data_IF_880507633530
#
_entry.id   IF_880507633530
#
_cell.length_a   1.000
_cell.length_b   1.000
_cell.length_c   1.000
_cell.angle_alpha   90.00
_cell.angle_beta   90.00
_cell.angle_gamma   90.00
#
_symmetry.space_group_name_H-M   'P 1'
#
loop_
_entity.id
_entity.type
_entity.pdbx_description
1 polymer ?
#
# COMPACT_ATOMS: atom_id res chain seq x y z
N UNK A 1 -11.36 28.48 6.49
CA UNK A 1 -9.98 27.81 6.18
C UNK A 1 -9.43 28.03 4.89
N UNK A 2 -7.73 28.61 5.18
CA UNK A 2 -6.99 28.86 4.69
C UNK A 2 -6.96 27.99 3.07
N UNK A 3 -7.65 27.16 2.72
CA UNK A 3 -7.95 26.24 1.96
C UNK A 3 -8.66 26.43 0.63
N UNK A 4 -9.58 27.31 1.31
CA UNK A 4 -10.87 27.79 0.12
C UNK A 4 -10.16 29.17 -0.32
N UNK A 5 -9.61 28.99 -1.71
CA UNK A 5 -8.84 29.56 -3.00
C UNK A 5 -9.85 31.29 -3.14
N UNK A 6 -10.95 30.62 -3.72
CA UNK A 6 -11.90 31.74 -3.72
C UNK A 6 -11.69 32.93 -2.78
N UNK A 7 -11.47 34.09 -3.09
CA UNK A 7 -11.55 35.22 -2.21
C UNK A 7 -12.61 35.75 -1.71
N UNK A 8 -13.64 35.79 -3.01
CA UNK A 8 -15.15 36.47 -3.03
C UNK A 8 -15.74 35.41 -2.00
N UNK A 9 -15.92 34.23 -2.43
CA UNK A 9 -16.14 33.39 -1.67
C UNK A 9 -16.18 33.25 0.10
N UNK A 10 -15.10 33.38 0.42
CA UNK A 10 -14.63 33.59 1.53
C UNK A 10 -14.56 34.47 2.33
N UNK A 11 -14.64 36.21 1.80
CA UNK A 11 -15.80 37.25 2.35
C UNK A 11 -16.75 36.81 2.37
N UNK A 12 -17.52 36.34 1.65
CA UNK A 12 -19.24 35.88 2.25
C UNK A 12 -19.06 34.52 2.89
N UNK A 13 -18.47 34.03 3.05
CA UNK A 13 -18.68 32.97 4.75
C UNK A 13 -17.90 33.84 5.82
N UNK A 14 -17.37 34.46 5.87
CA UNK A 14 -16.82 35.59 6.90
C UNK A 14 -18.10 36.20 7.47
N UNK A 15 -18.59 36.69 6.19
CA UNK A 15 -19.81 37.81 6.78
C UNK A 15 -21.24 37.28 7.07
N UNK A 16 -21.00 36.15 6.42
CA UNK A 16 -22.36 35.37 7.11
C UNK A 16 -21.79 34.69 8.62
N UNK A 17 -20.94 34.09 8.85
CA UNK A 17 -19.95 33.59 10.14
C UNK A 17 -20.37 34.88 11.61
N UNK A 18 -20.00 36.20 10.52
CA UNK A 18 -19.80 37.32 12.06
C UNK A 18 -21.50 37.61 11.86
N UNK A 19 -22.69 37.40 11.37
CA UNK A 19 -23.74 37.60 11.56
C UNK A 19 -24.48 36.28 12.59
N UNK A 20 -23.99 35.33 12.32
CA UNK A 20 -25.14 34.14 13.25
C UNK A 20 -23.88 33.76 14.41
N UNK A 21 -22.56 34.06 14.62
CA UNK A 21 -21.65 33.98 15.21
C UNK A 21 -22.04 34.40 17.26
N UNK A 22 -22.54 33.77 18.13
CA UNK A 22 -22.38 33.73 19.26
C UNK A 22 -21.24 34.45 19.81
N UNK A 23 -21.35 35.56 21.10
CA UNK A 23 -20.40 36.52 21.80
C UNK A 23 -19.61 35.47 22.18
N UNK A 24 -18.06 35.72 22.07
CA UNK A 24 -17.21 34.42 23.39
C UNK A 24 -17.49 33.28 22.34
N UNK A 25 -17.33 33.02 21.07
CA UNK A 25 -17.62 31.56 20.40
C UNK A 25 -16.58 32.32 19.40
N UNK A 26 -15.17 31.30 18.77
CA UNK A 26 -13.93 31.08 18.03
C UNK A 26 -15.17 30.17 16.88
N UNK A 27 -14.81 30.59 15.48
CA UNK A 27 -15.23 29.95 14.55
C UNK A 27 -14.48 29.27 13.43
N UNK A 28 -14.07 27.88 12.87
CA UNK A 28 -13.47 27.64 11.88
C UNK A 28 -14.51 27.22 10.85
N UNK A 29 -14.35 27.59 9.24
CA UNK A 29 -15.13 27.35 8.34
C UNK A 29 -14.54 26.31 7.44
N UNK A 30 -14.51 25.10 7.22
CA UNK A 30 -14.02 24.10 6.34
C UNK A 30 -14.14 24.52 5.05
N UNK A 31 -13.93 23.77 4.16
CA UNK A 31 -13.84 23.55 2.80
C UNK A 31 -15.41 23.03 2.28
N UNK A 32 -15.75 22.38 3.32
CA UNK A 32 -16.87 21.57 2.95
C UNK A 32 -18.04 22.77 2.77
N UNK A 33 -17.78 23.82 3.19
CA UNK A 33 -18.56 24.87 3.50
C UNK A 33 -18.83 25.91 1.69
N UNK A 34 -17.61 25.43 1.45
CA UNK A 34 -18.00 26.06 -0.05
C UNK A 34 -19.27 25.68 -1.02
N UNK A 35 -19.43 26.69 -1.06
CA UNK A 35 -20.67 27.17 -1.87
C UNK A 35 -21.86 26.31 -1.10
N UNK A 36 -21.80 26.15 0.19
CA UNK A 36 -23.20 25.89 0.86
C UNK A 36 -23.70 27.39 1.06
N UNK A 37 -25.69 27.15 1.27
CA UNK A 37 -26.49 27.83 1.52
C UNK A 37 -26.16 28.31 3.11
N UNK A 38 -26.11 29.80 3.01
CA UNK A 38 -26.68 30.54 4.53
C UNK A 38 -27.57 29.71 5.60
N UNK A 39 -28.36 29.39 4.98
CA UNK A 39 -28.90 28.15 5.77
C UNK A 39 -28.38 27.07 6.64
N UNK A 40 -27.44 26.41 5.82
CA UNK A 40 -26.97 25.08 6.05
C UNK A 40 -25.77 25.54 6.77
N UNK A 41 -25.12 26.59 6.64
CA UNK A 41 -24.29 27.09 7.67
C UNK A 41 -25.14 27.18 8.98
N UNK A 42 -25.63 28.22 9.07
CA UNK A 42 -26.65 28.53 9.98
C UNK A 42 -27.01 27.42 11.04
N UNK A 43 -27.69 26.36 10.40
CA UNK A 43 -28.24 24.59 11.01
C UNK A 43 -26.80 24.15 11.63
N UNK A 44 -25.68 24.48 10.81
CA UNK A 44 -24.78 23.32 10.85
C UNK A 44 -23.92 24.07 12.80
N UNK A 45 -24.19 25.73 12.79
CA UNK A 45 -23.81 26.16 13.85
C UNK A 45 -24.65 25.88 14.76
N UNK A 46 -25.50 26.10 14.81
CA UNK A 46 -26.86 25.33 15.36
C UNK A 46 -26.93 24.05 16.40
N UNK A 47 -26.19 23.43 15.93
CA UNK A 47 -25.96 21.71 16.49
C UNK A 47 -25.21 21.94 16.72
N UNK A 48 -23.89 21.95 16.56
CA UNK A 48 -23.00 22.53 17.19
C UNK A 48 -22.78 23.40 18.65
N UNK A 49 -23.92 24.20 18.73
CA UNK A 49 -24.76 24.79 20.15
C UNK A 49 -25.10 23.93 21.12
N UNK A 50 -25.86 23.46 20.17
CA UNK A 50 -26.78 22.26 21.25
C UNK A 50 -25.69 21.05 21.62
N UNK A 51 -25.24 20.49 20.80
CA UNK A 51 -23.85 19.77 21.36
C UNK A 51 -23.16 20.51 22.49
N UNK A 52 -22.63 21.21 22.22
CA UNK A 52 -22.01 22.41 23.32
C UNK A 52 -22.95 22.06 24.86
N UNK A 53 -23.75 22.91 25.05
CA UNK A 53 -25.09 22.98 25.72
C UNK A 53 -25.10 21.31 26.51
N UNK A 54 -25.65 20.44 26.08
CA UNK A 54 -25.73 19.09 26.45
C UNK A 54 -24.29 18.64 27.26
N UNK A 55 -23.30 18.86 26.47
CA UNK A 55 -22.26 18.74 27.24
C UNK A 55 -21.75 19.48 28.63
N UNK A 56 -22.13 20.64 28.43
CA UNK A 56 -21.70 21.74 29.54
C UNK A 56 -22.70 21.13 30.66
N UNK A 57 -23.86 21.09 30.24
CA UNK A 57 -25.19 20.58 31.14
C UNK A 57 -24.75 18.73 31.95
N UNK A 58 -24.05 18.32 30.81
CA UNK A 58 -23.84 16.84 31.69
C UNK A 58 -22.66 16.94 32.26
N UNK A 59 -21.96 18.08 32.02
CA UNK A 59 -20.47 17.91 33.14
C UNK A 59 -21.02 18.89 34.40
N UNK A 60 -22.18 19.32 34.62
CA UNK A 60 -22.83 20.05 35.74
C UNK A 60 -23.54 18.67 36.41
N UNK A 61 -24.18 17.56 36.23
CA UNK A 61 -25.07 16.96 36.81
C UNK A 61 -24.42 15.96 36.80
N UNK A 62 -23.12 15.13 36.52
CA UNK A 62 -22.15 14.44 36.72
C UNK A 62 -21.23 14.29 37.34
N UNK A 63 -20.98 13.17 38.29
CA UNK A 63 -19.30 13.30 39.45
C UNK A 63 -18.40 12.89 38.76
N UNK A 64 -17.11 13.57 38.71
CA UNK A 64 -15.82 12.95 38.13
C UNK A 64 -15.43 11.60 39.02
N UNK A 65 -14.99 10.74 38.22
CA UNK A 65 -14.33 10.83 36.83
C UNK A 65 -15.49 10.04 35.89
N UNK A 66 -15.88 10.90 35.09
CA UNK A 66 -16.81 10.22 34.28
C UNK A 66 -16.97 10.58 32.60
N UNK A 67 -16.87 10.08 31.54
CA UNK A 67 -17.26 10.41 30.14
C UNK A 67 -18.42 11.30 29.87
N UNK A 68 -17.96 12.63 29.35
CA UNK A 68 -18.81 13.40 29.37
C UNK A 68 -19.08 13.86 27.92
N UNK A 69 -18.21 13.28 26.62
CA UNK A 69 -18.63 13.31 26.33
C UNK A 69 -17.71 12.89 24.87
N UNK A 70 -17.95 11.54 23.98
CA UNK A 70 -17.66 11.32 22.93
C UNK A 70 -17.10 12.16 21.61
N UNK A 71 -16.46 12.26 21.26
CA UNK A 71 -16.36 13.11 19.56
C UNK A 71 -16.74 11.97 18.88
N UNK A 72 -17.28 11.91 17.78
CA UNK A 72 -17.58 10.87 16.34
C UNK A 72 -17.02 9.75 16.43
N UNK A 73 -17.67 8.37 16.93
CA UNK A 73 -17.69 7.01 16.47
C UNK A 73 -17.00 6.69 15.16
N UNK A 74 -16.18 5.42 15.03
CA UNK A 74 -15.52 5.40 13.95
C UNK A 74 -16.70 5.45 12.63
N UNK A 75 -17.74 5.07 13.20
CA UNK A 75 -18.95 4.63 11.81
C UNK A 75 -19.40 6.07 11.19
N UNK A 76 -19.63 6.98 12.10
CA UNK A 76 -19.82 8.60 11.48
C UNK A 76 -19.06 8.98 11.02
N UNK A 77 -17.42 8.69 11.09
CA UNK A 77 -16.39 9.08 10.63
C UNK A 77 -15.87 8.44 9.36
N UNK A 78 -16.12 7.19 9.11
CA UNK A 78 -15.94 6.64 7.90
C UNK A 78 -16.93 6.72 6.41
N UNK A 79 -18.94 7.10 7.59
CA UNK A 79 -19.45 7.70 6.26
C UNK A 79 -19.55 8.83 5.84
N UNK A 80 -18.87 9.63 6.87
CA UNK A 80 -18.33 11.29 6.28
C UNK A 80 -17.43 10.83 5.33
N UNK A 81 -16.08 9.86 5.55
CA UNK A 81 -15.14 10.48 4.75
C UNK A 81 -14.99 9.82 3.58
N UNK A 82 -15.98 8.24 3.52
CA UNK A 82 -15.96 7.30 2.40
C UNK A 82 -17.23 7.65 1.79
N UNK A 83 -18.56 8.59 2.49
CA UNK A 83 -20.00 8.45 1.51
C UNK A 83 -19.88 9.26 1.00
N UNK A 84 -19.54 8.91 -0.80
CA UNK A 84 -19.79 10.05 -1.41
C UNK A 84 -21.19 10.15 -2.49
N UNK A 85 -21.20 10.94 -3.46
CA UNK A 85 -22.27 11.04 -4.60
C UNK A 85 -22.23 9.15 -4.91
N UNK A 86 -21.23 8.41 -5.53
CA UNK A 86 -20.91 7.52 -6.34
C UNK A 86 -21.61 6.86 -5.18
N UNK A 87 -21.51 6.73 -4.11
CA UNK A 87 -21.69 5.46 -3.51
C UNK A 87 -23.33 4.92 -3.12
N UNK A 88 -23.34 3.51 -3.83
CA UNK A 88 -24.38 3.20 -4.13
C UNK A 88 -25.35 2.41 -2.74
N UNK A 89 -24.28 1.75 -1.89
CA UNK A 89 -24.70 1.13 -0.71
C UNK A 89 -23.81 0.99 0.34
N UNK A 90 -24.41 1.21 1.37
CA UNK A 90 -23.63 0.83 2.66
C UNK A 90 -24.22 -0.87 2.93
N UNK A 91 -23.03 -1.59 3.59
CA UNK A 91 -23.46 -2.31 3.72
C UNK A 91 -22.99 -3.16 5.36
N UNK A 92 -23.56 -3.34 6.07
CA UNK A 92 -23.11 -3.72 7.36
C UNK A 92 -23.86 -5.11 8.20
N UNK A 93 -22.74 -5.43 9.37
CA UNK A 93 -23.47 -7.00 9.99
C UNK A 93 -24.21 -7.27 11.42
N UNK A 94 -24.46 -5.94 11.52
CA UNK A 94 -25.16 -5.13 12.76
C UNK A 94 -26.75 -4.59 12.51
N UNK A 95 -27.98 -4.85 13.24
CA UNK A 95 -28.95 -3.92 13.12
C UNK A 95 -28.71 -2.64 13.65
N UNK A 96 -27.85 -2.54 15.27
CA UNK A 96 -27.53 -1.37 15.72
C UNK A 96 -26.90 -0.69 14.75
N UNK A 97 -25.71 -0.98 14.11
CA UNK A 97 -24.76 -0.25 12.88
C UNK A 97 -26.20 0.28 11.52
N UNK A 98 -26.88 -0.91 11.49
CA UNK A 98 -27.73 -0.49 10.17
C UNK A 98 -28.76 1.32 10.23
N UNK A 99 -29.37 1.10 11.83
CA UNK A 99 -30.22 2.10 12.26
C UNK A 99 -28.67 3.08 12.80
N UNK A 100 -28.24 3.22 12.87
CA UNK A 100 -26.94 4.24 13.07
C UNK A 100 -26.76 4.67 11.66
N UNK A 101 -25.99 4.19 11.12
CA UNK A 101 -26.08 4.78 9.27
C UNK A 101 -27.12 5.32 8.75
N UNK A 102 -28.10 4.61 8.93
CA UNK A 102 -29.70 5.30 8.52
C UNK A 102 -30.15 6.49 9.28
N UNK A 103 -29.75 6.80 10.80
CA UNK A 103 -29.95 7.85 11.14
C UNK A 103 -29.00 8.85 11.07
N UNK A 104 -27.62 8.79 10.57
CA UNK A 104 -26.75 9.40 10.03
C UNK A 104 -26.80 9.94 8.70
N UNK A 105 -27.51 9.29 7.78
CA UNK A 105 -27.38 9.88 6.67
C UNK A 105 -28.60 10.90 6.23
N UNK A 106 -29.40 10.61 7.02
CA UNK A 106 -31.19 11.32 7.44
C UNK A 106 -30.91 12.55 8.05
N UNK A 107 -29.73 12.58 9.34
CA UNK A 107 -29.56 14.32 9.64
C UNK A 107 -28.30 14.56 8.73
N UNK A 108 -27.65 13.98 7.99
CA UNK A 108 -26.68 14.95 7.36
C UNK A 108 -27.15 15.24 5.51
N UNK A 109 -28.43 15.09 5.15
CA UNK A 109 -29.17 14.92 3.72
C UNK A 109 -28.12 14.55 2.70
N UNK A 110 -27.00 13.89 3.26
CA UNK A 110 -25.97 13.35 2.22
C UNK A 110 -26.89 12.13 1.66
N UNK A 111 -26.76 12.15 -0.03
CA UNK A 111 -27.46 11.40 -0.96
C UNK A 111 -28.47 10.52 -0.93
N UNK A 112 -29.49 10.89 -0.92
CA UNK A 112 -30.90 9.97 -0.29
C UNK A 112 -31.05 9.19 -1.34
N UNK A 113 -30.31 8.54 -2.10
CA UNK A 113 -30.21 6.97 -2.91
C UNK A 113 -29.68 5.85 -2.21
N UNK A 114 -28.86 6.02 -1.23
CA UNK A 114 -27.79 5.07 -0.49
C UNK A 114 -28.86 4.21 -0.76
N UNK A 115 -28.56 3.20 -1.16
CA UNK A 115 -29.10 1.88 0.11
C UNK A 115 -28.31 1.65 1.46
N UNK A 116 -28.82 1.01 2.22
CA UNK A 116 -28.52 0.83 3.81
C UNK A 116 -29.32 -0.60 3.75
N UNK A 117 -27.95 -2.24 3.48
CA UNK A 117 -27.99 -3.18 3.77
C UNK A 117 -27.76 -3.99 5.21
N UNK A 118 -28.74 -4.81 5.44
CA UNK A 118 -28.36 -5.50 6.49
C UNK A 118 -28.05 -6.80 5.87
N UNK A 119 -25.85 -7.27 6.19
CA UNK A 119 -25.55 -8.85 5.83
C UNK A 119 -26.20 -9.62 6.99
N UNK A 120 -27.10 -10.69 6.25
CA UNK A 120 -27.25 -12.27 6.92
C UNK A 120 -26.59 -13.25 6.70
N UNK A 121 -25.65 -13.32 6.27
CA UNK A 121 -25.18 -14.19 5.72
C UNK A 121 -23.97 -15.05 6.85
N UNK A 122 -23.43 -16.41 6.90
CA UNK A 122 -22.92 -17.13 8.32
C UNK A 122 -21.57 -16.63 8.11
N UNK A 123 -21.58 -16.61 7.21
CA UNK A 123 -19.87 -16.00 6.88
C UNK A 123 -18.96 -14.50 7.58
N UNK A 124 -18.47 -14.51 8.14
CA UNK A 124 -18.03 -12.90 8.39
C UNK A 124 -17.96 -11.94 7.27
N UNK A 125 -18.37 -10.81 7.13
CA UNK A 125 -18.83 -9.79 6.01
C UNK A 125 -17.84 -9.66 5.51
N UNK A 126 -16.42 -9.57 6.02
CA UNK A 126 -15.64 -9.20 5.22
C UNK A 126 -14.67 -10.40 4.57
N UNK A 127 -15.58 -11.40 4.69
CA UNK A 127 -14.77 -12.60 3.91
C UNK A 127 -15.48 -12.55 3.30
N UNK A 128 -16.93 -12.82 3.15
CA UNK A 128 -17.97 -13.14 2.19
C UNK A 128 -17.62 -12.44 0.91
N UNK A 129 -17.17 -10.96 1.50
CA UNK A 129 -16.90 -9.94 0.13
C UNK A 129 -15.14 -9.89 -0.22
N UNK A 130 -14.26 -11.24 0.27
CA UNK A 130 -13.18 -11.31 -0.37
C UNK A 130 -12.03 -10.02 0.30
N UNK A 131 -12.60 -8.96 0.50
CA UNK A 131 -11.64 -7.71 1.53
C UNK A 131 -10.64 -8.37 2.24
N UNK A 132 -10.22 -9.76 3.06
CA UNK A 132 -9.72 -10.11 3.82
C UNK A 132 -8.74 -10.54 2.33
N UNK A 133 -9.13 -10.78 1.36
CA UNK A 133 -7.95 -11.16 0.13
C UNK A 133 -7.08 -10.15 -0.30
N UNK A 134 -7.90 -9.30 -0.13
CA UNK A 134 -7.01 -7.85 -0.79
C UNK A 134 -5.96 -6.94 -0.04
N UNK A 135 -6.74 -7.09 1.00
CA UNK A 135 -5.91 -7.12 2.53
C UNK A 135 -4.54 -7.50 2.93
N UNK A 136 -4.72 -9.14 2.58
CA UNK A 136 -3.25 -9.48 2.46
C UNK A 136 -2.60 -9.87 1.70
N UNK A 137 -2.59 -9.32 0.28
CA UNK A 137 -2.47 -8.63 -1.27
C UNK A 137 -1.63 -7.14 -1.06
N UNK A 138 -2.42 -6.49 -0.73
CA UNK A 138 -1.80 -5.50 -0.15
C UNK A 138 -0.51 -5.35 0.89
N UNK A 139 -0.42 -5.71 1.98
CA UNK A 139 0.32 -6.80 2.70
C UNK A 139 1.74 -6.80 2.53
N UNK A 140 1.74 -7.76 1.13
CA UNK A 140 2.73 -8.06 0.32
C UNK A 140 3.55 -6.87 -0.20
N UNK A 141 4.98 -7.12 -0.15
CA UNK A 141 5.97 -6.45 -0.60
C UNK A 141 6.00 -6.17 -2.75
N UNK A 142 5.76 -7.64 -2.82
CA UNK A 142 5.32 -7.60 -4.82
C UNK A 142 3.88 -7.34 -4.85
N UNK A 143 3.57 -6.28 -5.67
CA UNK A 143 2.62 -6.53 -6.53
C UNK A 143 2.40 -6.51 -7.80
N UNK A 144 1.49 -7.51 -8.01
CA UNK A 144 1.35 -7.70 -9.68
C UNK A 144 0.45 -6.99 -10.42
N UNK A 145 0.67 -6.26 -12.30
CA UNK A 145 -0.16 -5.70 -12.87
C UNK A 145 -0.74 -6.85 -13.51
N UNK A 146 -1.81 -6.17 -13.85
CA UNK A 146 -2.80 -7.08 -14.96
C UNK A 146 -1.86 -7.29 -16.08
N UNK A 147 -1.12 -6.42 -16.52
CA UNK A 147 -0.26 -6.35 -17.69
C UNK A 147 0.75 -7.91 -17.87
N UNK A 148 1.18 -7.97 -16.20
CA UNK A 148 2.12 -9.46 -15.88
C UNK A 148 3.29 -8.46 -15.51
N UNK A 149 3.19 -7.36 -15.42
CA UNK A 149 4.47 -6.26 -15.11
C UNK A 149 4.48 -6.74 -13.50
N UNK A 150 5.24 -6.08 -12.53
CA UNK A 150 4.45 -5.34 -11.13
C UNK A 150 5.78 -4.50 -10.10
N UNK A 151 5.30 -3.99 -9.07
CA UNK A 151 5.88 -3.27 -8.49
C UNK A 151 6.48 -3.96 -7.07
N UNK A 152 7.57 -3.48 -7.10
CA UNK A 152 7.79 -3.67 -5.22
C UNK A 152 7.90 -2.49 -4.72
N UNK A 153 7.26 -2.84 -3.62
CA UNK A 153 7.05 -1.89 -2.70
C UNK A 153 7.82 -1.81 -1.14
N UNK A 154 8.57 -1.20 -0.79
CA UNK A 154 9.33 -1.95 0.11
C UNK A 154 9.49 -0.21 1.42
N UNK A 155 9.10 -0.19 2.28
CA UNK A 155 9.26 1.22 3.55
C UNK A 155 10.38 0.65 4.29
N UNK A 156 11.36 1.53 4.20
CA UNK A 156 12.32 1.69 5.01
C UNK A 156 11.83 2.64 6.35
N UNK A 157 13.24 3.08 7.07
CA UNK A 157 13.15 3.81 8.07
C UNK A 157 12.30 5.33 7.40
N UNK A 158 12.96 5.91 6.25
CA UNK A 158 13.20 7.44 6.35
C UNK A 158 12.17 7.29 4.92
N UNK A 159 12.16 6.42 4.23
CA UNK A 159 11.49 6.90 2.88
C UNK A 159 10.61 5.35 2.34
N UNK A 160 9.52 5.48 1.49
CA UNK A 160 9.23 4.29 0.89
C UNK A 160 9.70 4.40 -0.49
N UNK A 161 10.42 3.22 -0.85
CA UNK A 161 10.93 2.86 -2.54
C UNK A 161 9.78 1.69 -3.33
N UNK A 162 9.48 2.18 -4.34
CA UNK A 162 8.69 1.43 -5.54
C UNK A 162 9.31 1.05 -6.61
N UNK A 163 10.00 -0.04 -6.84
CA UNK A 163 10.12 -0.45 -8.27
C UNK A 163 9.77 -0.68 -9.01
N UNK A 164 9.35 -0.15 -10.45
CA UNK A 164 8.53 -0.59 -11.49
C UNK A 164 9.02 -1.86 -12.57
N UNK A 165 8.97 -2.89 -12.25
CA UNK A 165 9.14 -3.97 -13.53
C UNK A 165 8.07 -4.81 -14.23
N UNK A 166 8.91 -4.43 -16.03
CA UNK A 166 8.09 -4.62 -16.65
C UNK A 166 7.49 -6.73 -16.81
N UNK A 167 8.60 -7.70 -15.97
CA UNK A 167 7.65 -8.72 -15.38
C UNK A 167 7.97 -9.82 -17.04
N UNK A 168 7.50 -10.52 -17.52
CA UNK A 168 7.45 -11.17 -19.21
C UNK A 168 6.30 -10.65 -20.11
N UNK A 169 5.89 -8.97 -19.74
CA UNK A 169 4.79 -8.75 -20.95
C UNK A 169 6.05 -8.18 -21.59
N UNK A 170 5.29 -8.29 -23.09
CA UNK A 170 5.76 -8.74 -24.17
C UNK A 170 5.09 -8.65 -25.50
N UNK A 171 3.74 -8.20 -25.44
CA UNK A 171 3.05 -7.93 -26.24
C UNK A 171 2.74 -6.84 -27.46
N UNK A 172 3.91 -6.00 -27.39
CA UNK A 172 3.81 -4.34 -28.08
C UNK A 172 4.47 -4.79 -28.84
N UNK A 173 5.14 -4.00 -30.13
CA UNK A 173 5.69 -3.97 -31.24
C UNK A 173 6.59 -3.27 -31.09
N UNK A 174 7.12 -2.58 -30.16
CA UNK A 174 8.59 -1.98 -29.96
C UNK A 174 8.90 -1.99 -28.57
N UNK A 175 9.90 -2.64 -28.46
CA UNK A 175 9.92 -2.20 -26.53
C UNK A 175 9.64 -1.00 -25.87
N UNK A 176 10.36 -0.11 -26.69
CA UNK A 176 9.68 1.53 -25.84
C UNK A 176 8.22 1.91 -25.87
N UNK A 177 7.33 1.10 -26.88
CA UNK A 177 5.57 0.90 -26.33
C UNK A 177 5.48 0.08 -25.57
N UNK A 178 6.44 -1.08 -24.71
CA UNK A 178 6.35 -1.79 -23.63
C UNK A 178 6.80 -1.35 -22.69
N UNK A 179 7.59 -0.31 -22.55
CA UNK A 179 7.83 0.56 -21.60
C UNK A 179 6.92 1.43 -21.04
N UNK A 180 6.59 2.34 -21.78
CA UNK A 180 5.59 3.69 -21.72
C UNK A 180 4.12 2.69 -20.91
N UNK A 181 3.86 1.43 -21.94
CA UNK A 181 1.77 0.93 -21.05
C UNK A 181 2.35 0.52 -20.01
N UNK A 182 3.94 -0.33 -19.65
CA UNK A 182 3.85 -0.73 -18.11
C UNK A 182 3.79 0.48 -17.15
N UNK A 183 4.42 1.59 -17.89
CA UNK A 183 4.45 2.70 -16.68
C UNK A 183 3.63 3.67 -16.55
N UNK A 184 2.49 3.12 -17.65
CA UNK A 184 1.12 3.87 -17.26
C UNK A 184 0.75 3.35 -16.52
N UNK A 185 0.62 1.71 -16.20
CA UNK A 185 -0.03 0.93 -15.72
C UNK A 185 0.57 0.88 -14.28
N UNK A 186 1.47 1.00 -14.35
CA UNK A 186 1.93 1.12 -12.92
C UNK A 186 2.30 2.56 -11.78
N UNK A 187 1.87 3.91 -13.10
CA UNK A 187 1.25 5.25 -12.45
C UNK A 187 -0.41 4.76 -11.57
N UNK A 188 -1.37 3.88 -12.20
CA UNK A 188 -2.79 4.05 -11.77
C UNK A 188 -2.34 3.12 -10.48
N UNK A 189 -1.58 1.75 -10.53
CA UNK A 189 -1.61 1.07 -9.39
C UNK A 189 -0.86 1.62 -8.00
N UNK A 190 0.10 2.08 -8.35
CA UNK A 190 1.12 3.23 -7.12
C UNK A 190 0.08 4.10 -6.73
N UNK A 191 -0.39 4.54 -7.32
CA UNK A 191 -1.72 5.89 -6.59
C UNK A 191 -2.72 4.73 -5.95
N UNK A 192 -3.52 3.74 -6.35
CA UNK A 192 -4.15 2.97 -5.99
C UNK A 192 -3.32 2.62 -4.56
N UNK A 193 -2.01 1.99 -4.82
CA UNK A 193 -1.34 1.42 -3.78
C UNK A 193 -0.77 2.43 -2.56
N UNK A 194 -0.62 3.38 -2.68
CA UNK A 194 -0.36 4.67 -1.79
C UNK A 194 -1.71 5.21 -0.95
N UNK A 195 -2.95 5.05 -1.44
CA UNK A 195 -3.89 5.06 -0.65
C UNK A 195 -4.57 3.70 0.40
N UNK A 196 -4.72 2.54 -0.78
CA UNK A 196 -4.94 1.62 -0.09
C UNK A 196 -4.03 1.21 1.24
N UNK A 197 -2.35 0.98 1.15
CA UNK A 197 -1.53 0.97 2.26
C UNK A 197 -1.16 2.22 3.00
N UNK A 198 -2.33 3.53 2.88
CA UNK A 198 -2.44 4.68 3.47
C UNK A 198 -0.58 4.71 4.04
N UNK A 199 0.76 4.84 2.73
CA UNK A 199 1.52 5.38 2.51
C UNK A 199 2.02 6.65 2.93
N UNK A 200 2.91 7.38 3.79
CA UNK A 200 3.17 8.60 4.30
C UNK A 200 4.79 8.64 4.01
N UNK A 201 4.43 9.75 4.09
CA UNK A 201 6.05 10.60 4.27
C UNK A 201 6.89 10.57 2.88
N UNK A 202 8.28 10.75 2.64
CA UNK A 202 8.64 10.53 1.13
C UNK A 202 8.77 9.11 0.99
N UNK A 203 8.60 8.89 -0.50
CA UNK A 203 8.19 8.19 -1.72
C UNK A 203 9.20 8.30 -2.84
N UNK A 204 9.95 7.09 -3.31
CA UNK A 204 10.72 7.40 -4.45
C UNK A 204 10.23 6.28 -5.31
N UNK A 205 10.28 6.73 -6.68
CA UNK A 205 9.62 5.88 -7.76
C UNK A 205 10.74 5.23 -8.63
N UNK A 206 10.66 4.60 -8.41
CA UNK A 206 11.87 4.23 -9.93
C UNK A 206 11.01 3.41 -11.11
N UNK A 207 10.42 4.23 -12.34
CA UNK A 207 10.00 3.81 -13.43
C UNK A 207 11.20 3.70 -14.07
N UNK A 208 10.79 2.19 -15.32
CA UNK A 208 11.68 1.70 -16.18
C UNK A 208 12.40 2.89 -17.25
N UNK A 209 13.03 2.79 -17.37
CA UNK A 209 14.03 4.03 -18.18
C UNK A 209 13.72 4.23 -19.30
N UNK A 210 12.88 5.42 -19.76
CA UNK A 210 12.51 5.97 -21.13
C UNK A 210 13.13 6.40 -21.88
N UNK A 211 13.64 6.54 -23.04
CA UNK A 211 14.54 7.39 -23.92
C UNK A 211 14.05 8.75 -24.49
N UNK A 212 12.27 8.52 -24.77
CA UNK A 212 11.59 9.53 -25.50
C UNK A 212 11.49 10.55 -24.04
N UNK A 213 11.70 11.97 -24.50
CA UNK A 213 11.21 12.86 -23.82
C UNK A 213 10.12 13.22 -23.43
N UNK A 214 9.15 12.74 -24.79
CA UNK A 214 7.52 12.90 -24.44
C UNK A 214 7.01 11.85 -23.94
N UNK A 215 7.66 10.58 -23.67
CA UNK A 215 6.94 9.70 -22.75
C UNK A 215 7.09 10.02 -21.25
N UNK A 216 8.23 10.63 -21.06
CA UNK A 216 8.69 10.90 -19.82
C UNK A 216 7.88 11.85 -19.16
N UNK A 217 7.55 13.12 -19.58
CA UNK A 217 6.39 14.10 -19.79
C UNK A 217 5.15 13.08 -19.46
N UNK A 218 4.77 12.25 -20.62
CA UNK A 218 3.23 11.70 -20.32
C UNK A 218 3.17 11.20 -19.16
N UNK A 219 4.12 10.30 -18.73
CA UNK A 219 3.87 9.45 -17.07
C UNK A 219 3.93 11.02 -16.35
N UNK A 220 4.50 11.32 -16.29
CA UNK A 220 4.41 12.89 -15.25
C UNK A 220 3.16 13.30 -15.33
N UNK A 221 2.56 13.42 -16.27
CA UNK A 221 0.88 14.02 -16.50
C UNK A 221 -0.10 13.44 -16.18
N UNK A 222 0.29 11.91 -16.07
CA UNK A 222 -0.70 10.55 -15.58
C UNK A 222 -0.72 10.38 -14.25
N UNK A 223 0.62 10.68 -13.39
CA UNK A 223 1.05 10.55 -12.24
C UNK A 223 -0.04 11.48 -11.54
N UNK A 224 0.11 12.65 -11.88
CA UNK A 224 -0.44 13.93 -11.02
C UNK A 224 -1.88 13.63 -11.63
N UNK A 225 -2.50 13.21 -12.47
CA UNK A 225 -3.88 13.11 -12.72
C UNK A 225 -4.14 11.97 -11.73
N UNK A 226 -3.28 10.91 -11.89
CA UNK A 226 -3.62 9.34 -11.15
C UNK A 226 -3.91 9.90 -9.41
N UNK A 227 -3.17 11.05 -9.20
CA UNK A 227 -3.10 11.11 -7.75
C UNK A 227 -4.48 12.44 -7.11
N UNK A 228 -4.95 12.70 -8.08
CA UNK A 228 -5.52 14.27 -8.05
C UNK A 228 -6.94 13.37 -6.69
N UNK A 229 -7.23 12.43 -7.52
CA UNK A 229 -8.38 11.72 -6.07
C UNK A 229 -7.71 12.22 -4.86
N UNK A 230 -6.45 12.04 -4.42
CA UNK A 230 -6.08 11.41 -2.82
C UNK A 230 -6.63 12.54 -1.86
N UNK A 231 -7.10 12.30 -1.20
CA UNK A 231 -7.38 13.20 -0.52
C UNK A 231 -6.74 13.74 0.88
N UNK A 232 -4.98 12.88 0.74
CA UNK A 232 -4.07 13.62 1.24
C UNK A 232 -2.95 14.62 0.41
N UNK A 233 -3.60 14.89 -1.21
CA UNK A 233 -2.74 15.34 -1.73
C UNK A 233 -1.67 15.23 -2.01
N UNK A 234 -0.94 14.66 -2.30
CA UNK A 234 0.35 14.24 -2.68
C UNK A 234 1.49 15.52 -3.49
N UNK A 235 2.30 15.69 -3.00
CA UNK A 235 3.20 16.26 -3.79
C UNK A 235 3.85 15.71 -4.22
N UNK A 236 4.59 16.06 -6.14
CA UNK A 236 5.22 15.09 -6.99
C UNK A 236 6.24 15.87 -7.11
N UNK A 237 7.44 15.56 -6.82
CA UNK A 237 8.34 15.93 -7.61
C UNK A 237 8.96 15.69 -9.43
N UNK A 238 9.91 16.80 -9.93
CA UNK A 238 9.91 16.62 -11.34
C UNK A 238 10.83 14.99 -11.57
N UNK A 239 10.75 14.52 -12.86
CA UNK A 239 11.69 13.56 -12.63
C UNK A 239 13.09 13.28 -12.83
N UNK A 240 14.01 12.99 -11.74
CA UNK A 240 15.44 13.25 -11.95
C UNK A 240 15.89 12.66 -12.96
N UNK A 241 17.14 13.43 -13.54
CA UNK A 241 17.97 12.58 -14.74
C UNK A 241 18.66 11.15 -14.59
N UNK A 242 17.83 10.68 -13.60
CA UNK A 242 18.53 8.85 -13.38
C UNK A 242 17.03 8.56 -13.31
N UNK A 243 16.18 9.09 -13.86
CA UNK A 243 14.63 8.55 -13.80
C UNK A 243 13.70 8.29 -12.72
N UNK A 244 14.28 8.98 -11.86
CA UNK A 244 13.30 8.89 -10.08
C UNK A 244 12.30 9.73 -10.11
N UNK A 245 10.92 9.46 -9.74
CA UNK A 245 10.23 10.76 -9.09
C UNK A 245 9.99 10.72 -7.80
N UNK A 246 10.56 11.59 -7.17
CA UNK A 246 9.95 11.57 -5.97
C UNK A 246 8.52 12.05 -5.34
N UNK A 247 7.85 11.77 -4.83
CA UNK A 247 7.02 12.51 -4.26
C UNK A 247 6.50 12.45 -2.75
N UNK A 248 6.29 13.46 -2.08
CA UNK A 248 5.65 13.42 -0.65
C UNK A 248 4.46 13.67 -0.27
N UNK A 249 3.67 12.64 0.56
CA UNK A 249 2.39 12.25 1.07
C UNK A 249 2.14 12.25 2.47
N UNK A 250 1.45 12.87 3.16
CA UNK A 250 0.88 13.37 4.23
C UNK A 250 -0.49 12.77 4.57
N UNK A 251 -0.17 11.30 5.70
CA UNK A 251 -1.10 10.49 5.42
C UNK A 251 -1.65 11.22 7.11
N UNK A 252 -2.98 10.21 7.20
CA UNK A 252 -3.88 10.83 8.24
C UNK A 252 -4.09 9.25 8.75
N UNK A 253 -3.42 9.15 10.23
CA UNK A 253 -3.64 7.82 10.93
C UNK A 253 -2.39 6.75 10.25
N UNK A 254 -2.83 5.47 10.94
CA UNK A 254 -2.37 4.73 10.95
C UNK A 254 -1.66 4.17 9.80
N UNK A 255 -1.01 3.40 9.02
CA UNK A 255 -0.62 2.30 7.56
C UNK A 255 -1.18 1.06 7.80
N UNK A 256 -1.41 0.85 6.60
CA UNK A 256 -2.28 -0.89 6.62
C UNK A 256 -1.33 -1.88 7.50
N UNK A 257 -0.06 -1.68 7.24
CA UNK A 257 1.20 -2.59 8.02
C UNK A 257 0.97 -2.31 9.26
N UNK A 258 0.79 -1.11 9.96
CA UNK A 258 0.62 -0.60 11.45
C UNK A 258 -0.14 -1.39 11.96
N UNK A 259 -1.41 -1.75 10.92
CA UNK A 259 -2.85 -2.06 11.34
C UNK A 259 -2.41 -3.71 11.74
N UNK A 260 -2.10 -4.03 10.70
CA UNK A 260 -2.12 -5.80 10.45
C UNK A 260 -0.49 -6.49 10.83
N UNK A 261 0.38 -6.13 10.81
CA UNK A 261 1.62 -6.48 11.12
C UNK A 261 2.11 -6.37 12.51
N UNK A 262 3.38 -7.87 12.66
CA UNK A 262 4.06 -7.32 14.00
C UNK A 262 5.39 -7.49 13.53
N UNK A 263 6.23 -6.64 14.29
CA UNK A 263 7.88 -7.34 13.69
C UNK A 263 8.12 -8.46 14.24
N UNK A 264 8.83 -9.29 13.30
CA UNK A 264 9.60 -10.76 13.70
C UNK A 264 10.45 -10.57 14.91
N UNK A 265 9.68 -11.28 15.45
CA UNK A 265 10.72 -11.76 16.52
C UNK A 265 12.20 -12.39 16.72
N UNK A 266 12.48 -12.95 15.42
CA UNK A 266 13.50 -14.01 15.03
C UNK A 266 14.42 -12.86 14.28
N UNK A 267 13.95 -11.77 13.19
CA UNK A 267 15.28 -11.01 12.39
C UNK A 267 14.56 -9.74 13.10
N UNK A 268 13.57 -9.44 13.53
CA UNK A 268 13.22 -8.05 14.51
C UNK A 268 13.48 -7.19 13.12
N UNK A 269 13.00 -7.46 11.97
CA UNK A 269 12.39 -6.74 10.93
C UNK A 269 13.36 -6.40 9.83
N UNK A 270 14.76 -7.18 10.07
CA UNK A 270 15.56 -7.47 8.98
C UNK A 270 15.97 -8.24 8.22
N UNK A 271 15.00 -9.40 8.04
CA UNK A 271 14.61 -10.12 6.94
C UNK A 271 15.65 -11.02 6.52
N UNK A 272 16.75 -11.04 7.37
CA UNK A 272 17.84 -11.94 7.77
C UNK A 272 18.41 -12.49 9.22
N UNK A 273 18.99 -13.50 9.10
CA UNK A 273 19.61 -13.71 9.93
C UNK A 273 21.31 -13.73 9.87
N UNK A 274 21.62 -13.06 10.55
CA UNK A 274 23.40 -12.97 11.04
C UNK A 274 23.91 -14.61 11.14
N UNK A 275 24.88 -15.27 10.62
CA UNK A 275 25.63 -16.42 10.89
C UNK A 275 26.63 -15.73 11.80
N UNK A 276 26.56 -16.83 12.63
CA UNK A 276 27.81 -16.48 13.75
C UNK A 276 29.03 -16.78 13.31
N UNK A 277 29.81 -15.76 13.61
CA UNK A 277 31.36 -15.60 12.97
C UNK A 277 32.33 -16.24 13.90
N UNK A 278 32.81 -16.97 13.64
CA UNK A 278 34.10 -17.31 14.53
C UNK A 278 35.72 -17.32 13.56
N UNK A 279 36.23 -15.70 13.94
CA UNK A 279 37.74 -15.84 13.17
C UNK A 279 38.91 -16.04 14.05
N UNK A 280 38.66 -16.87 15.30
CA UNK A 280 39.73 -16.64 16.38
C UNK A 280 40.70 -17.77 15.85
N UNK A 281 40.08 -19.19 15.29
CA UNK A 281 40.81 -20.32 14.47
C UNK A 281 40.29 -21.06 13.30
N UNK A 282 41.43 -21.40 12.56
CA UNK A 282 41.11 -21.75 11.00
C UNK A 282 40.52 -23.52 11.88
N UNK A 283 39.10 -23.58 11.71
CA UNK A 283 38.46 -25.27 12.06
C UNK A 283 38.63 -25.69 10.56
N UNK A 284 39.35 -27.23 10.76
CA UNK A 284 39.76 -28.28 10.30
C UNK A 284 38.17 -28.17 9.26
N UNK A 285 38.30 -28.75 7.94
CA UNK A 285 37.27 -29.31 7.77
C UNK A 285 36.46 -30.31 8.15
N UNK A 286 37.25 -31.19 8.74
CA UNK A 286 35.70 -32.08 10.28
C UNK A 286 35.47 -31.64 11.06
N UNK A 287 35.70 -30.07 11.84
CA UNK A 287 34.89 -29.26 12.71
C UNK A 287 34.03 -28.31 11.77
N UNK A 288 34.57 -27.95 10.69
CA UNK A 288 33.41 -27.15 10.48
C UNK A 288 32.04 -28.58 9.68
N UNK A 289 32.47 -29.45 9.39
CA UNK A 289 31.39 -30.55 8.61
C UNK A 289 30.29 -30.90 10.20
N UNK A 290 31.28 -30.53 11.39
CA UNK A 290 30.75 -31.20 12.76
C UNK A 290 29.55 -30.34 13.38
N UNK A 291 29.93 -29.12 13.06
CA UNK A 291 29.34 -27.96 13.31
C UNK A 291 28.10 -27.74 12.74
N UNK A 292 27.99 -28.05 11.14
CA UNK A 292 27.14 -27.76 10.82
C UNK A 292 26.07 -28.83 10.63
N UNK A 293 26.88 -30.29 11.28
CA UNK A 293 25.61 -30.94 11.60
C UNK A 293 24.81 -30.91 12.50
N UNK A 294 24.93 -30.54 13.43
CA UNK A 294 24.63 -29.30 14.84
C UNK A 294 23.95 -28.46 14.95
N UNK A 295 24.22 -27.54 13.57
CA UNK A 295 22.95 -26.48 13.35
C UNK A 295 22.45 -26.99 12.65
N UNK A 296 22.04 -28.26 11.93
CA UNK A 296 20.57 -28.71 11.42
C UNK A 296 19.86 -28.98 12.37
N UNK A 297 19.12 -28.07 12.81
CA UNK A 297 17.99 -27.73 13.41
C UNK A 297 16.60 -29.19 12.68
N UNK A 298 16.60 -29.62 13.37
CA UNK A 298 15.58 -30.92 13.30
C UNK A 298 13.67 -30.03 12.47
N UNK A 299 13.77 -30.08 11.23
CA UNK A 299 12.69 -29.20 10.42
C UNK A 299 11.56 -30.71 10.84
N UNK A 300 12.24 -31.88 11.35
CA UNK A 300 11.26 -32.76 11.91
C UNK A 300 9.55 -32.66 12.19
N UNK A 301 9.14 -31.45 12.71
CA UNK A 301 7.90 -31.58 12.93
C UNK A 301 6.84 -30.49 12.82
N UNK A 302 7.06 -29.88 11.70
CA UNK A 302 5.99 -29.46 10.76
C UNK A 302 5.29 -29.76 9.95
N UNK A 303 5.74 -31.46 9.48
CA UNK A 303 5.04 -31.69 8.52
C UNK A 303 4.13 -33.25 8.81
N UNK A 304 4.35 -33.52 10.43
CA UNK A 304 3.87 -34.82 10.54
C UNK A 304 1.98 -34.15 11.29
N UNK A 305 1.90 -33.41 10.70
CA UNK A 305 -0.21 -32.66 11.06
C UNK A 305 -0.83 -32.69 9.64
N UNK A 306 0.18 -33.13 8.70
CA UNK A 306 -0.63 -33.12 7.36
C UNK A 306 -0.66 -34.62 6.66
N UNK A 307 0.03 -35.50 6.92
CA UNK A 307 -0.19 -36.58 6.65
C UNK A 307 -1.23 -37.90 7.25
N UNK A 308 -1.75 -37.34 8.41
CA UNK A 308 -2.66 -37.98 9.21
C UNK A 308 -4.36 -38.02 8.46
N UNK A 309 -4.82 -36.77 7.85
CA UNK A 309 -6.14 -36.58 6.89
C UNK A 309 -6.10 -36.80 5.64
N UNK A 310 -5.21 -37.74 4.52
CA UNK A 310 -5.07 -38.07 3.07
C UNK A 310 -5.13 -39.38 3.10
N UNK A 311 -5.48 -40.37 4.12
CA UNK A 311 -5.64 -41.87 3.91
C UNK A 311 -7.07 -42.31 3.90
N UNK A 312 -8.15 -41.55 2.92
CA UNK A 312 -9.04 -42.15 2.77
C UNK A 312 -9.33 -41.52 0.72
N UNK A 313 -9.05 -42.53 0.17
CA UNK A 313 -9.29 -42.79 -0.79
C UNK A 313 -8.52 -43.52 -2.60
N UNK A 314 -9.10 -45.04 -2.26
CA UNK A 314 -8.56 -44.74 -3.93
C UNK A 314 -7.47 -45.76 -4.44
N UNK A 315 -7.24 -46.74 -4.68
CA UNK A 315 -6.08 -47.49 -5.19
C UNK A 315 -6.75 -47.57 -7.02
N UNK A 316 -5.84 -46.99 -7.68
CA UNK A 316 -5.51 -47.20 -9.31
C UNK A 316 -4.36 -47.86 -9.37
N UNK A 317 -4.26 -49.10 -9.91
CA UNK A 317 -2.73 -49.89 -10.42
C UNK A 317 -2.52 -49.02 -11.39
N UNK A 318 -1.34 -48.66 -12.22
CA UNK A 318 -0.79 -48.67 -13.35
C UNK A 318 0.40 -49.26 -14.21
N UNK A 319 0.68 -50.10 -14.35
CA UNK A 319 1.72 -50.82 -14.66
C UNK A 319 2.61 -50.05 -15.20
N UNK A 320 4.33 -50.53 -15.04
CA UNK A 320 5.53 -50.14 -15.72
C UNK A 320 5.45 -50.42 -17.25
N UNK A 321 6.01 -49.17 -17.39
CA UNK A 321 7.33 -49.48 -18.71
C UNK A 321 8.89 -48.79 -18.89
N UNK A 322 9.77 -49.25 -18.59
CA UNK A 322 10.79 -48.88 -18.93
C UNK A 322 11.08 -47.87 -20.44
N UNK A 323 11.38 -47.04 -20.25
CA UNK A 323 12.42 -46.55 -21.19
C UNK A 323 13.97 -45.31 -20.89
N UNK A 324 14.97 -45.95 -20.76
CA UNK A 324 16.31 -45.32 -21.28
C UNK A 324 16.22 -43.92 -21.54
N UNK A 325 17.25 -42.99 -21.17
CA UNK A 325 17.94 -41.72 -21.86
C UNK A 325 18.97 -41.17 -21.22
N UNK A 326 19.85 -41.55 -20.95
CA UNK A 326 21.25 -41.11 -20.15
C UNK A 326 21.77 -41.07 -21.74
N UNK A 327 21.94 -39.94 -21.80
CA UNK A 327 23.48 -39.22 -22.33
C UNK A 327 23.18 -37.91 -23.03
N UNK A 328 22.54 -36.72 -22.54
CA UNK A 328 23.10 -35.54 -23.40
C UNK A 328 23.01 -34.64 -22.42
N UNK A 329 23.66 -34.55 -20.85
CA UNK A 329 23.77 -33.59 -20.03
C UNK A 329 25.53 -33.32 -20.47
N UNK A 330 26.56 -34.12 -20.62
CA UNK A 330 28.05 -33.78 -20.83
C UNK A 330 28.51 -32.84 -21.47
N UNK A 331 28.21 -32.59 -22.32
CA UNK A 331 28.70 -31.80 -23.30
C UNK A 331 28.40 -30.42 -23.14
N UNK A 332 27.08 -29.98 -22.69
CA UNK A 332 27.34 -28.21 -22.52
C UNK A 332 27.96 -28.01 -20.94
N UNK A 333 28.78 -28.51 -20.08
CA UNK A 333 29.21 -28.34 -19.20
C UNK A 333 30.51 -27.82 -19.37
N UNK A 334 31.43 -28.50 -20.68
CA UNK A 334 32.78 -28.57 -21.10
C UNK A 334 32.56 -27.14 -22.12
N UNK A 335 31.37 -26.42 -22.19
CA UNK A 335 31.82 -25.53 -23.42
C UNK A 335 31.24 -23.88 -22.62
N UNK A 336 31.35 -23.99 -21.36
CA UNK A 336 30.95 -22.57 -20.12
C UNK A 336 32.14 -22.56 -19.47
N UNK A 337 32.95 -23.26 -19.06
CA UNK A 337 34.68 -23.04 -18.90
C UNK A 337 35.11 -22.53 -19.97
N UNK A 338 35.57 -22.58 -21.01
CA UNK A 338 36.31 -21.95 -22.20
C UNK A 338 36.11 -20.56 -22.53
N UNK A 339 34.51 -20.22 -22.38
CA UNK A 339 34.11 -19.13 -22.18
C UNK A 339 34.46 -18.32 -21.16
N UNK A 340 34.50 -18.80 -20.00
CA UNK A 340 35.52 -17.49 -18.79
C UNK A 340 37.06 -17.18 -19.06
N UNK A 341 37.24 -18.64 -19.85
CA UNK A 341 39.00 -18.32 -19.81
C UNK A 341 39.10 -17.27 -20.63
N UNK A 342 38.27 -17.24 -21.76
CA UNK A 342 38.35 -15.96 -22.50
C UNK A 342 38.32 -14.70 -22.19
N UNK A 343 37.26 -14.91 -21.87
CA UNK A 343 37.17 -13.50 -21.25
C UNK A 343 37.47 -12.59 -20.52
N UNK A 344 38.27 -13.60 -19.71
CA UNK A 344 39.37 -13.29 -18.31
C UNK A 344 41.04 -12.68 -19.13
N UNK A 345 41.39 -13.43 -20.47
CA UNK A 345 42.49 -12.92 -21.27
C UNK A 345 42.45 -11.74 -21.62
N UNK A 346 40.92 -11.12 -22.19
CA UNK A 346 40.72 -10.31 -22.59
C UNK A 346 40.84 -8.91 -22.02
N UNK A 347 40.34 -8.51 -21.01
CA UNK A 347 40.40 -7.95 -19.55
C UNK A 347 42.26 -7.68 -19.33
N UNK A 348 42.79 -8.61 -19.49
CA UNK A 348 44.05 -8.44 -18.82
C UNK A 348 44.95 -8.23 -19.72
N UNK A 349 44.42 -8.36 -21.27
CA UNK A 349 45.48 -7.62 -22.34
C UNK A 349 45.11 -6.17 -22.61
N UNK A 350 43.81 -5.59 -22.01
CA UNK A 350 43.42 -4.13 -22.19
C UNK A 350 43.66 -3.24 -21.16
N UNK A 351 44.36 -3.65 -19.34
CA UNK A 351 45.18 -3.26 -18.39
C UNK A 351 46.44 -2.89 -19.38
N UNK A 352 47.24 -4.12 -19.75
CA UNK A 352 48.50 -3.68 -20.31
C UNK A 352 48.86 -3.35 -21.62
N UNK A 353 47.80 -2.63 -22.18
CA UNK A 353 47.90 -1.40 -23.00
C UNK A 353 47.84 -0.15 -23.00
N UNK A 354 46.80 0.02 -21.88
CA UNK A 354 46.44 1.27 -21.42
C UNK A 354 47.64 1.86 -20.35
N UNK A 355 48.78 1.10 -19.61
CA UNK A 355 49.80 1.24 -19.13
C UNK A 355 50.77 1.56 -20.08
N UNK A 356 50.78 0.92 -21.75
CA UNK A 356 51.96 1.60 -22.85
C UNK A 356 51.62 2.92 -23.36
N UNK A 357 50.42 3.24 -23.32
CA UNK A 357 50.29 4.88 -23.61
C UNK A 357 50.28 6.62 -23.01
N UNK A 358 50.48 5.81 -21.68
CA UNK A 358 51.18 7.10 -20.47
C UNK A 358 52.49 7.70 -20.48
N UNK A 359 53.32 6.67 -21.16
CA UNK A 359 54.64 6.95 -20.75
C UNK A 359 54.60 7.76 -22.52
#
# INVERSE_FOLDING_TARGET
SKKIENTNERARLKAVVSLIKPVGVGVIIRTEAEGQSEADIQEDLEILLEKWNNIVTAAETQTPPNLIYRDQDLLYRVIREACTEDTAEIVVDTAFAMNRVQNILQNWHINKNVKVTLYKGTEPLLIAENIHKEIKAALNVKVNMPSGGYLYIQTTEALTVIDVNSGKFTSSSTQDETILKTNIEAVHEIARQLRLRNIGGMVIIDFIDMLSRADKLAIMEELELALEPDKAKPQVGQLSDLGLVELTRHRQGQSLSEIFTKKCPHCQGSGCFVNEFNFATPTGEAEMKAKIAKTKMPIANFNKKQEDEDKTSEKVEFTSENNNNTDENNQNRKNNKNRKNKFNEREKNRFLNAEQQSE
#
